data_IF_715298574443
#
_entry.id   IF_715298574443
#
_cell.length_a   1.000
_cell.length_b   1.000
_cell.length_c   1.000
_cell.angle_alpha   90.00
_cell.angle_beta   90.00
_cell.angle_gamma   90.00
#
_symmetry.space_group_name_H-M   'P 1'
#
loop_
_entity.id
_entity.type
_entity.pdbx_description
1 polymer ?
#
# COMPACT_ATOMS: atom_id res chain seq x y z
N UNK A 1 12.31 -0.99 2.67
CA UNK A 1 13.91 -1.45 1.96
C UNK A 1 14.55 -1.86 3.21
N UNK A 2 14.63 -1.46 4.43
CA UNK A 2 15.21 -2.59 5.53
C UNK A 2 15.17 -3.69 5.89
N UNK A 3 13.99 -3.93 6.01
CA UNK A 3 13.57 -5.40 6.50
C UNK A 3 13.12 -6.39 5.33
N UNK A 4 12.23 -5.44 4.40
CA UNK A 4 11.93 -6.00 3.55
C UNK A 4 12.62 -5.99 2.12
N UNK A 5 11.89 -6.30 1.16
CA UNK A 5 13.18 -6.37 -0.45
C UNK A 5 12.88 -4.50 -0.55
N UNK A 6 11.54 -4.08 -0.44
CA UNK A 6 11.23 -2.67 -0.89
C UNK A 6 10.37 -2.51 -2.09
N UNK A 7 10.40 -3.54 -2.33
CA UNK A 7 9.22 -3.52 -3.85
C UNK A 7 8.32 -4.25 -2.96
N UNK A 8 7.01 -3.82 -2.85
CA UNK A 8 5.26 -4.67 -2.97
C UNK A 8 5.25 -4.82 -4.09
N UNK A 9 4.46 -6.17 -4.35
CA UNK A 9 3.74 -6.46 -5.32
C UNK A 9 2.40 -6.80 -5.13
N UNK A 10 1.65 -6.50 -6.45
CA UNK A 10 0.04 -6.79 -6.54
C UNK A 10 0.02 -8.24 -6.69
N UNK A 11 -0.76 -8.62 -5.44
CA UNK A 11 -1.13 -10.42 -5.56
C UNK A 11 -2.39 -10.64 -5.95
N UNK A 12 -3.18 -9.86 -5.45
CA UNK A 12 -4.86 -10.05 -5.58
C UNK A 12 -6.09 -8.67 -6.24
N UNK A 13 -6.68 -8.99 -6.61
CA UNK A 13 -7.85 -7.70 -7.32
C UNK A 13 -8.79 -8.36 -5.99
N UNK A 14 -9.90 -7.68 -5.56
CA UNK A 14 -10.76 -7.64 -4.77
C UNK A 14 -12.34 -6.64 -5.34
N UNK A 15 -12.79 -7.10 -6.19
CA UNK A 15 -14.47 -6.20 -6.49
C UNK A 15 -15.19 -6.36 -5.71
N UNK A 16 -16.01 -5.34 -5.47
CA UNK A 16 -17.05 -4.92 -4.16
C UNK A 16 -17.91 -4.88 -4.61
N UNK A 17 -19.36 -4.51 -4.36
CA UNK A 17 -20.18 -4.42 -4.40
C UNK A 17 -21.15 -4.84 -6.10
N UNK A 18 -20.66 -5.75 -6.47
CA UNK A 18 -21.44 -6.44 -7.52
C UNK A 18 -20.54 -5.93 -8.71
N UNK A 19 -19.29 -4.97 -8.55
CA UNK A 19 -18.80 -5.11 -9.64
C UNK A 19 -18.12 -6.50 -10.35
N UNK A 20 -18.19 -6.45 -11.69
CA UNK A 20 -17.88 -7.60 -12.43
C UNK A 20 -16.14 -7.25 -12.60
N UNK A 21 -15.73 -8.69 -12.11
CA UNK A 21 -13.92 -8.97 -11.94
C UNK A 21 -13.79 -8.37 -13.24
N UNK A 22 -13.79 -8.88 -14.30
CA UNK A 22 -13.08 -7.94 -15.73
C UNK A 22 -13.10 -6.38 -15.30
N UNK A 23 -13.98 -6.02 -15.35
CA UNK A 23 -14.36 -4.67 -15.06
C UNK A 23 -13.35 -3.81 -13.97
N UNK A 24 -13.02 -4.27 -13.17
CA UNK A 24 -12.40 -4.29 -11.82
C UNK A 24 -10.62 -4.23 -12.04
N UNK A 25 -10.50 -5.18 -12.62
CA UNK A 25 -9.15 -5.67 -13.51
C UNK A 25 -8.76 -4.70 -14.61
N UNK A 26 -9.69 -3.82 -15.47
CA UNK A 26 -9.76 -2.76 -16.35
C UNK A 26 -9.26 -1.53 -15.43
N UNK A 27 -10.20 -1.24 -14.16
CA UNK A 27 -9.88 -0.05 -13.76
C UNK A 27 -8.67 -0.13 -13.22
N UNK A 28 -8.21 -1.26 -12.43
CA UNK A 28 -6.99 -1.23 -11.27
C UNK A 28 -5.61 -1.21 -12.68
N UNK A 29 -5.38 -1.60 -14.00
CA UNK A 29 -4.65 -1.47 -14.92
C UNK A 29 -4.81 -0.02 -15.09
N UNK A 30 -6.09 0.46 -16.16
CA UNK A 30 -5.96 1.63 -16.78
C UNK A 30 -5.33 2.90 -15.43
N UNK A 31 -5.58 2.80 -13.85
CA UNK A 31 -5.13 3.73 -13.15
C UNK A 31 -3.49 3.77 -12.82
N UNK A 32 -3.51 2.69 -13.04
CA UNK A 32 -1.30 2.05 -13.28
C UNK A 32 -0.56 2.18 -14.44
N UNK A 33 -1.19 2.70 -15.52
CA UNK A 33 -0.86 2.16 -16.59
C UNK A 33 0.66 3.70 -17.33
N UNK A 34 0.65 4.80 -16.37
CA UNK A 34 1.53 5.60 -16.22
C UNK A 34 2.46 6.11 -15.12
N UNK A 35 2.13 4.94 -14.38
CA UNK A 35 2.13 4.55 -12.68
C UNK A 35 4.05 3.46 -13.03
N UNK A 36 5.39 4.81 -12.79
CA UNK A 36 6.33 4.25 -12.92
C UNK A 36 7.00 3.75 -11.70
N UNK A 37 6.22 3.27 -10.47
CA UNK A 37 6.56 2.72 -9.23
C UNK A 37 6.12 1.27 -9.29
N UNK A 38 7.50 0.65 -9.02
CA UNK A 38 7.31 -0.73 -8.69
C UNK A 38 5.73 -1.31 -8.60
N UNK A 39 5.07 -1.05 -7.68
CA UNK A 39 4.05 -1.17 -7.23
C UNK A 39 2.80 -0.48 -8.19
N UNK A 40 2.97 -0.05 -9.08
CA UNK A 40 2.35 0.31 -10.23
C UNK A 40 2.28 -0.49 -11.80
N UNK A 41 3.44 -1.02 -11.46
CA UNK A 41 4.11 -2.13 -12.49
C UNK A 41 3.52 -3.27 -12.48
N UNK A 42 4.07 -3.78 -11.45
CA UNK A 42 2.87 -4.70 -10.37
C UNK A 42 2.02 -5.28 -10.83
N UNK A 43 0.96 -4.43 -10.47
CA UNK A 43 -0.63 -4.27 -10.70
C UNK A 43 -1.50 -4.42 -12.41
N UNK A 44 -0.19 -3.56 -13.55
CA UNK A 44 -0.13 -3.66 -14.73
C UNK A 44 0.02 -5.02 -15.03
N UNK A 45 1.50 -5.78 -14.29
CA UNK A 45 1.53 -7.20 -14.68
C UNK A 45 0.87 -8.09 -14.11
N UNK A 46 0.02 -7.78 -13.19
CA UNK A 46 -1.02 -8.89 -12.59
C UNK A 46 -2.18 -9.24 -13.00
N UNK A 47 -2.72 -7.68 -13.64
CA UNK A 47 -3.73 -7.48 -15.06
C UNK A 47 -3.90 -8.36 -16.58
N UNK A 48 -2.16 -8.23 -16.78
CA UNK A 48 -1.56 -8.71 -18.03
C UNK A 48 -1.68 -10.67 -17.91
N UNK A 49 -1.02 -10.87 -16.71
CA UNK A 49 -1.43 -12.06 -16.21
C UNK A 49 -3.16 -12.95 -16.17
N UNK A 50 -3.49 -12.41 -15.82
CA UNK A 50 -5.18 -12.63 -15.81
C UNK A 50 -6.07 -12.23 -17.26
N UNK A 51 -5.26 -11.90 -18.69
CA UNK A 51 -5.87 -11.49 -19.55
C UNK A 51 -6.18 -10.30 -19.68
N UNK A 52 -5.73 -9.34 -19.66
CA UNK A 52 -6.08 -7.89 -19.52
C UNK A 52 -4.85 -7.53 -19.89
N UNK A 53 -4.74 -6.88 -21.36
CA UNK A 53 -3.75 -5.78 -21.82
C UNK A 53 -4.56 -4.37 -22.30
N UNK A 54 -4.09 -3.70 -22.01
CA UNK A 54 -4.34 -2.26 -22.85
C UNK A 54 -3.23 -1.76 -24.36
N UNK A 55 -3.68 -1.06 -24.78
CA UNK A 55 -3.02 -0.71 -25.98
C UNK A 55 -2.97 1.11 -26.04
N UNK A 56 -2.13 1.42 -26.80
CA UNK A 56 -1.66 2.85 -26.72
C UNK A 56 -2.79 2.90 -27.40
N UNK A 57 -3.84 2.67 -28.01
CA UNK A 57 -4.91 3.62 -28.65
C UNK A 57 -5.86 3.73 -26.86
N UNK A 58 -5.74 2.93 -26.23
CA UNK A 58 -6.80 2.51 -24.85
C UNK A 58 -6.56 4.04 -23.85
N UNK A 59 -4.96 4.41 -24.11
CA UNK A 59 -4.20 5.52 -23.42
C UNK A 59 -4.34 6.69 -23.69
N UNK A 60 -4.94 7.17 -25.08
CA UNK A 60 -5.08 8.08 -25.90
C UNK A 60 -5.86 9.39 -24.93
N UNK A 61 -5.33 10.73 -25.10
CA UNK A 61 -6.13 11.18 -24.09
C UNK A 61 -6.61 10.83 -22.87
N UNK A 62 -6.06 10.61 -22.27
CA UNK A 62 -5.67 9.72 -20.51
C UNK A 62 -4.85 11.02 -19.99
N UNK A 63 -5.54 11.81 -19.36
CA UNK A 63 -4.45 12.80 -18.17
C UNK A 63 -3.93 11.86 -16.76
N UNK A 64 -2.79 11.73 -16.65
CA UNK A 64 -2.61 11.35 -15.61
C UNK A 64 -1.93 11.75 -14.44
N UNK A 65 -2.57 11.11 -13.16
CA UNK A 65 -2.62 11.94 -11.60
C UNK A 65 -1.56 10.91 -11.02
N UNK A 66 -0.39 12.14 -10.87
CA UNK A 66 0.61 10.98 -10.07
C UNK A 66 0.52 11.11 -8.40
N UNK A 67 0.92 10.26 -8.17
CA UNK A 67 0.73 10.04 -6.65
C UNK A 67 1.60 11.71 -5.95
N UNK A 68 1.07 12.00 -5.27
CA UNK A 68 1.84 12.59 -3.76
C UNK A 68 1.99 11.95 -2.38
N UNK A 69 2.88 12.44 -1.60
CA UNK A 69 2.96 12.35 -0.22
C UNK A 69 1.68 13.03 0.52
N UNK A 70 1.33 14.05 -0.18
CA UNK A 70 0.04 14.65 0.46
C UNK A 70 -1.05 14.18 0.17
N UNK A 71 -1.60 13.64 -0.94
CA UNK A 71 -3.19 13.23 -1.44
C UNK A 71 -3.16 11.58 -1.55
N UNK A 72 -1.93 11.05 -1.38
CA UNK A 72 -1.47 9.54 -1.23
C UNK A 72 -2.34 8.70 -2.19
N UNK A 73 -2.98 9.31 -3.52
CA UNK A 73 -3.07 8.28 -4.30
C UNK A 73 -2.57 9.00 -5.39
N UNK A 74 -3.24 8.17 -6.07
CA UNK A 74 -2.86 8.52 -7.63
C UNK A 74 -3.94 7.57 -9.15
N UNK A 75 -3.96 7.95 -10.18
CA UNK A 75 -4.64 7.63 -11.24
C UNK A 75 -4.71 7.90 -12.10
N UNK A 76 -6.06 8.48 -12.94
CA UNK A 76 -6.18 8.49 -14.40
C UNK A 76 -7.41 9.54 -14.40
N UNK A 77 -7.61 10.59 -15.38
CA UNK A 77 -8.90 11.33 -15.63
C UNK A 77 -9.03 10.89 -17.32
N UNK A 78 -10.13 10.27 -17.65
CA UNK A 78 -10.45 9.53 -18.63
C UNK A 78 -10.80 10.59 -19.68
N UNK A 79 -10.92 10.39 -21.01
CA UNK A 79 -11.32 11.16 -22.25
C UNK A 79 -12.77 11.53 -22.13
N UNK A 80 -13.30 10.60 -21.33
CA UNK A 80 -15.09 10.43 -21.10
C UNK A 80 -15.72 10.77 -20.02
N UNK A 81 -14.36 11.75 -19.03
CA UNK A 81 -14.75 12.33 -17.93
C UNK A 81 -14.79 11.40 -16.69
N UNK A 82 -14.72 9.87 -16.98
CA UNK A 82 -14.32 8.92 -15.90
C UNK A 82 -13.38 9.68 -14.91
N UNK A 83 -13.14 9.62 -13.59
CA UNK A 83 -11.94 9.35 -12.62
C UNK A 83 -11.52 8.07 -11.79
N UNK A 84 -10.47 7.97 -12.25
CA UNK A 84 -10.22 6.69 -11.62
C UNK A 84 -8.95 6.88 -10.44
N UNK A 85 -9.07 6.55 -9.27
CA UNK A 85 -7.73 6.88 -8.02
C UNK A 85 -8.00 5.50 -7.72
N UNK A 86 -6.66 5.10 -7.24
CA UNK A 86 -6.33 4.38 -6.16
C UNK A 86 -5.20 4.59 -4.91
N UNK A 87 -5.20 4.43 -4.02
CA UNK A 87 -4.46 4.75 -2.94
C UNK A 87 -4.96 4.45 -1.62
N UNK A 88 -4.07 4.54 -0.59
CA UNK A 88 -4.43 3.98 0.36
C UNK A 88 -6.08 4.60 0.73
N UNK A 89 -6.04 3.31 2.04
CA UNK A 89 -7.51 3.40 2.38
C UNK A 89 -8.49 4.86 2.97
N UNK A 90 -7.06 5.52 3.86
CA UNK A 90 -8.01 7.13 4.48
C UNK A 90 -7.89 7.73 3.30
N UNK A 91 -6.97 7.72 2.31
CA UNK A 91 -7.28 8.69 1.27
C UNK A 91 -8.47 8.48 0.15
N UNK A 92 -8.29 7.39 0.13
CA UNK A 92 -9.72 7.15 -0.81
C UNK A 92 -10.85 7.67 -0.07
N UNK A 93 -10.93 7.04 1.26
CA UNK A 93 -11.95 7.55 1.79
C UNK A 93 -12.13 8.66 2.28
N UNK A 94 -11.49 9.69 2.40
CA UNK A 94 -11.64 11.37 2.60
C UNK A 94 -12.76 11.70 1.09
N UNK A 95 -11.89 10.99 -0.16
CA UNK A 95 -12.58 11.08 -1.54
C UNK A 95 -14.32 10.97 -1.39
N UNK A 96 -14.08 9.66 -0.64
CA UNK A 96 -15.60 8.72 -1.01
C UNK A 96 -16.77 9.93 -0.23
N UNK A 97 -15.74 10.39 1.31
CA UNK A 97 -16.55 10.92 2.18
C UNK A 97 -17.43 12.65 1.71
N UNK A 98 -16.63 12.95 0.68
CA UNK A 98 -16.49 14.36 0.17
C UNK A 98 -17.69 14.37 -0.65
N UNK A 99 -17.97 13.51 -1.70
CA UNK A 99 -18.95 13.11 -2.45
C UNK A 99 -20.13 12.34 -1.83
N UNK A 100 -20.12 12.18 -0.20
CA UNK A 100 -20.99 11.50 -0.13
C UNK A 100 -21.24 10.24 0.54
N UNK A 101 -20.25 10.06 -0.26
CA UNK A 101 -20.13 8.18 -0.58
C UNK A 101 -19.55 7.63 1.16
N UNK A 102 -19.25 6.09 1.19
CA UNK A 102 -18.71 5.41 2.27
C UNK A 102 -18.27 3.90 1.98
N UNK A 103 -17.07 3.64 2.92
CA UNK A 103 -16.47 2.69 2.71
C UNK A 103 -17.90 1.60 3.20
N UNK A 104 -18.50 0.35 2.58
CA UNK A 104 -19.32 -0.45 2.78
C UNK A 104 -18.65 -1.33 3.79
N UNK A 105 -19.21 -2.49 4.39
CA UNK A 105 -19.05 -3.55 5.45
C UNK A 105 -17.47 -3.97 4.61
N UNK A 106 -17.85 -4.58 3.77
CA UNK A 106 -17.86 -5.44 2.83
C UNK A 106 -15.86 -4.61 2.45
N UNK A 107 -15.76 -3.84 2.10
CA UNK A 107 -14.48 -3.18 1.97
C UNK A 107 -13.26 -2.32 2.95
N UNK A 108 -14.64 -2.45 4.36
CA UNK A 108 -13.84 -2.26 5.67
C UNK A 108 -13.39 -3.83 5.90
N UNK A 109 -13.89 -5.21 5.59
CA UNK A 109 -13.24 -6.45 6.01
C UNK A 109 -12.62 -6.73 5.46
N UNK A 110 -12.23 -6.57 3.77
CA UNK A 110 -11.44 -6.71 2.93
C UNK A 110 -9.87 -5.91 3.43
N UNK A 111 -9.88 -4.91 3.89
CA UNK A 111 -9.21 -3.69 3.93
C UNK A 111 -8.35 -4.48 5.21
N UNK A 112 -9.68 -4.74 6.72
CA UNK A 112 -8.80 -4.97 7.39
C UNK A 112 -7.97 -6.47 7.46
N UNK A 113 -8.97 -7.84 6.60
CA UNK A 113 -7.89 -8.72 6.43
C UNK A 113 -6.73 -8.64 5.62
N UNK A 114 -6.68 -7.86 4.46
CA UNK A 114 -5.17 -7.73 3.96
C UNK A 114 -4.56 -7.23 4.90
N UNK A 115 -4.44 -6.38 5.96
CA UNK A 115 -3.58 -5.72 6.82
C UNK A 115 -3.05 -6.77 7.61
N UNK A 116 -4.19 -7.11 8.25
CA UNK A 116 -3.99 -8.37 9.42
C UNK A 116 -2.88 -9.73 8.59
N UNK A 117 -2.94 -9.94 7.43
CA UNK A 117 -2.24 -10.38 6.81
C UNK A 117 -0.98 -9.63 6.59
N UNK A 118 0.00 -8.35 6.60
CA UNK A 118 0.69 -8.51 6.50
C UNK A 118 0.81 -8.06 5.14
N UNK A 119 -0.25 -7.46 4.38
CA UNK A 119 -0.25 -6.71 3.14
C UNK A 119 -0.88 -5.47 3.07
N UNK A 120 -0.84 -4.92 1.90
CA UNK A 120 -0.99 -3.46 1.78
C UNK A 120 -1.88 -2.93 1.04
N UNK A 121 -3.34 -2.90 1.53
CA UNK A 121 -4.60 -2.53 0.67
C UNK A 121 -4.72 -1.03 0.05
N UNK A 122 -4.85 -1.17 -1.15
CA UNK A 122 -5.19 0.00 -2.31
C UNK A 122 -6.12 0.03 -2.71
N UNK A 123 -7.20 1.15 -2.42
CA UNK A 123 -8.53 1.22 -2.40
C UNK A 123 -8.94 2.08 -4.08
N UNK A 124 -9.12 1.22 -4.83
CA UNK A 124 -9.70 1.59 -6.32
C UNK A 124 -11.33 2.61 -6.55
N UNK A 125 -11.07 3.62 -6.50
CA UNK A 125 -12.26 4.77 -6.97
C UNK A 125 -12.96 4.78 -8.22
N UNK A 126 -14.23 4.99 -9.07
CA UNK A 126 -14.38 5.32 -9.96
C UNK A 126 -15.33 6.63 -9.72
N UNK A 127 -15.27 7.77 -10.39
CA UNK A 127 -16.29 8.93 -9.78
C UNK A 127 -16.64 9.00 -8.49
N UNK A 128 -15.75 8.74 -7.51
CA UNK A 128 -15.81 8.80 -6.10
C UNK A 128 -16.52 7.62 -5.12
N UNK A 129 -17.10 6.34 -6.20
CA UNK A 129 -17.89 5.50 -5.75
C UNK A 129 -16.55 4.50 -5.57
N UNK A 130 -16.58 3.60 -4.47
CA UNK A 130 -15.32 2.57 -4.54
C UNK A 130 -15.89 1.46 -5.06
N UNK A 131 -15.11 0.81 -5.98
CA UNK A 131 -14.93 -0.06 -6.89
C UNK A 131 -14.40 -1.75 -6.65
N UNK A 132 -13.74 -1.20 -5.44
CA UNK A 132 -12.58 -2.54 -4.88
C UNK A 132 -11.27 -2.38 -4.47
N UNK A 133 -10.72 -3.40 -3.96
CA UNK A 133 -9.25 -3.09 -3.33
C UNK A 133 -8.46 -4.02 -3.98
N UNK A 134 -7.16 -3.56 -4.30
CA UNK A 134 -5.88 -4.36 -4.65
C UNK A 134 -4.92 -4.89 -3.07
N UNK A 135 -4.45 -5.96 -3.39
CA UNK A 135 -3.48 -6.35 -2.51
C UNK A 135 -2.27 -6.39 -3.02
N UNK A 136 -1.36 -5.60 -1.73
CA UNK A 136 -0.03 -5.73 -1.93
C UNK A 136 0.60 -6.13 -1.14
N UNK A 137 1.90 -7.08 -1.25
CA UNK A 137 2.36 -7.90 -0.68
C UNK A 137 4.14 -7.11 -0.45
N UNK A 138 4.42 -7.13 0.80
CA UNK A 138 6.05 -6.79 0.56
C UNK A 138 6.63 -8.02 0.96
N UNK A 139 8.07 -8.55 0.65
CA UNK A 139 8.59 -9.99 0.91
C UNK A 139 9.59 -9.37 2.14
N UNK A 140 9.63 -10.30 3.05
CA UNK A 140 11.05 -9.85 4.01
C UNK A 140 12.14 -10.44 3.40
N UNK A 141 13.39 -10.19 3.53
CA UNK A 141 14.89 -10.28 3.04
C UNK A 141 14.72 -11.67 3.91
N UNK A 142 15.21 -12.59 3.08
CA UNK A 142 16.25 -13.85 4.07
C UNK A 142 16.80 -13.41 4.89
N UNK A 143 16.89 -14.30 5.90
CA UNK A 143 17.81 -14.11 6.90
C UNK A 143 17.97 -12.76 7.68
N UNK A 144 17.05 -12.18 7.78
CA UNK A 144 16.74 -10.95 8.48
C UNK A 144 16.57 -11.45 10.23
N UNK A 145 15.35 -12.56 10.12
CA UNK A 145 15.39 -12.86 11.35
C UNK A 145 16.43 -13.23 12.50
N UNK A 146 17.37 -14.11 11.73
CA UNK A 146 18.44 -14.72 12.37
C UNK A 146 19.12 -13.54 12.84
N UNK A 147 19.58 -12.36 11.81
CA UNK A 147 20.29 -11.31 12.30
C UNK A 147 19.75 -10.09 13.31
N UNK A 148 18.27 -10.57 13.61
CA UNK A 148 17.70 -9.83 14.54
C UNK A 148 17.60 -10.81 15.97
N UNK A 149 17.76 -12.40 15.90
CA UNK A 149 18.05 -13.12 17.03
C UNK A 149 19.62 -12.85 17.67
N UNK A 150 20.80 -12.61 16.82
CA UNK A 150 21.98 -12.58 17.08
C UNK A 150 21.74 -11.06 17.66
N UNK A 151 21.65 -10.09 17.43
CA UNK A 151 21.81 -8.93 18.13
C UNK A 151 20.71 -8.79 19.31
N UNK A 152 19.68 -9.67 19.27
CA UNK A 152 18.95 -9.66 20.73
C UNK A 152 19.95 -10.70 21.85
N UNK A 153 21.10 -11.20 21.35
CA UNK A 153 21.71 -12.23 22.20
C UNK A 153 23.10 -11.36 22.64
N UNK A 154 23.08 -9.98 21.60
CA UNK A 154 24.44 -9.36 22.22
C UNK A 154 23.72 -8.29 23.24
N UNK A 155 22.62 -8.18 23.37
CA UNK A 155 21.70 -7.44 24.61
C UNK A 155 21.39 -6.32 23.79
N UNK A 156 21.15 -6.25 22.62
CA UNK A 156 20.63 -5.06 21.49
C UNK A 156 19.11 -5.05 21.15
N UNK A 157 18.22 -3.93 21.64
CA UNK A 157 16.63 -3.71 21.41
C UNK A 157 17.12 -3.63 19.63
N UNK A 158 16.12 -4.33 19.38
CA UNK A 158 15.64 -3.68 17.67
C UNK A 158 14.14 -3.27 17.89
N UNK A 159 13.82 -2.29 17.22
CA UNK A 159 12.93 -1.00 16.86
C UNK A 159 12.74 -1.06 15.31
N UNK A 160 11.37 -1.50 15.14
CA UNK A 160 10.62 -0.94 13.73
C UNK A 160 10.22 0.09 13.93
N UNK A 161 10.57 0.95 12.89
CA UNK A 161 9.53 2.13 12.75
C UNK A 161 9.58 2.41 11.25
N UNK A 162 8.01 2.34 10.67
CA UNK A 162 7.16 2.26 9.28
C UNK A 162 6.35 3.45 9.39
N UNK A 163 6.12 3.69 8.44
CA UNK A 163 4.80 4.44 7.58
C UNK A 163 3.79 3.52 7.37
N UNK A 164 3.53 2.09 7.48
CA UNK A 164 2.59 1.16 7.51
C UNK A 164 1.44 1.47 8.62
N UNK A 165 0.24 1.22 8.27
CA UNK A 165 -0.54 1.20 9.24
C UNK A 165 -0.19 0.19 10.23
N UNK A 166 -1.10 -0.10 11.57
CA UNK A 166 -0.45 -0.41 12.56
C UNK A 166 -0.60 -2.37 12.41
N UNK A 167 -1.95 -2.60 11.72
CA UNK A 167 -1.64 -4.10 11.67
C UNK A 167 -1.17 -4.81 10.70
N UNK A 168 -0.26 -3.93 9.37
CA UNK A 168 0.59 -4.07 8.52
C UNK A 168 1.68 -4.23 9.57
N UNK A 169 2.26 -3.28 10.21
CA UNK A 169 3.46 -2.97 10.67
C UNK A 169 3.78 -4.23 12.01
N UNK A 170 2.49 -4.69 12.86
CA UNK A 170 2.67 -5.87 13.38
C UNK A 170 2.92 -7.35 12.91
N UNK A 171 2.35 -7.15 12.01
CA UNK A 171 2.51 -8.51 10.93
C UNK A 171 4.36 -8.69 10.43
N UNK A 172 4.84 -7.78 9.81
CA UNK A 172 5.93 -7.04 9.78
C UNK A 172 7.44 -7.38 10.64
N UNK A 173 6.29 -7.14 11.95
CA UNK A 173 7.79 -6.69 12.88
C UNK A 173 7.46 -8.43 13.59
N UNK A 174 6.41 -9.31 13.71
CA UNK A 174 6.46 -10.36 14.37
C UNK A 174 7.43 -11.26 13.43
N UNK A 175 7.24 -11.11 12.40
CA UNK A 175 7.94 -12.43 10.88
C UNK A 175 9.52 -11.72 10.74
N UNK A 176 9.62 -10.02 11.43
CA UNK A 176 10.80 -10.14 11.13
C UNK A 176 11.79 -10.19 12.34
N UNK A 177 10.88 -10.62 13.57
CA UNK A 177 11.65 -11.05 14.55
C UNK A 177 12.06 -9.72 15.72
N UNK A 178 11.44 -8.54 15.21
CA UNK A 178 11.94 -7.70 16.29
C UNK A 178 11.58 -7.61 17.47
N UNK A 179 12.02 -6.42 18.53
CA UNK A 179 11.71 -6.15 19.62
C UNK A 179 10.10 -5.55 19.79
N UNK A 180 10.27 -4.19 18.90
CA UNK A 180 9.79 -3.27 18.93
C UNK A 180 8.84 -2.67 17.63
N UNK A 181 7.56 -1.82 17.66
CA UNK A 181 7.74 -1.42 16.44
C UNK A 181 7.18 -0.16 16.62
N UNK A 182 7.07 0.87 15.68
CA UNK A 182 6.34 2.06 15.59
C UNK A 182 5.97 2.11 13.98
N UNK A 183 3.98 2.25 13.97
CA UNK A 183 3.41 2.63 12.63
C UNK A 183 3.13 3.86 12.41
N UNK A 184 2.99 4.21 11.49
CA UNK A 184 2.38 4.94 11.14
C UNK A 184 3.44 6.35 11.03
N UNK A 185 4.40 6.19 11.09
CA UNK A 185 5.58 6.77 11.69
C UNK A 185 5.59 8.09 9.89
N UNK A 186 6.06 9.53 10.42
CA UNK A 186 6.57 10.43 9.09
C UNK A 186 8.14 10.11 9.44
N UNK A 187 8.41 10.63 8.44
CA UNK A 187 10.56 10.86 8.28
C UNK A 187 10.77 11.21 9.73
N UNK A 188 9.85 12.87 10.22
CA UNK A 188 10.75 13.40 10.83
C UNK A 188 10.06 12.75 12.66
N UNK A 189 9.26 11.37 12.22
CA UNK A 189 8.97 10.93 13.85
C UNK A 189 10.03 9.90 14.36
N UNK A 190 10.55 9.59 12.89
CA UNK A 190 12.12 8.65 13.00
C UNK A 190 13.13 9.27 13.71
N UNK A 191 13.81 10.25 13.36
CA UNK A 191 14.45 11.18 13.61
C UNK A 191 14.24 11.34 15.29
N UNK A 192 12.84 12.02 15.74
CA UNK A 192 12.63 12.56 17.24
C UNK A 192 12.83 11.24 17.84
N UNK A 193 12.67 9.82 17.47
CA UNK A 193 12.81 8.68 18.02
C UNK A 193 14.31 8.77 18.37
N UNK A 194 15.00 8.58 17.57
CA UNK A 194 16.61 8.44 17.63
C UNK A 194 17.05 9.31 18.44
N UNK A 195 16.66 10.94 18.88
CA UNK A 195 17.44 11.50 19.77
C UNK A 195 16.56 11.25 21.09
N UNK A 196 15.32 11.21 20.83
CA UNK A 196 14.70 10.66 22.36
C UNK A 196 15.81 9.55 22.83
N UNK A 197 15.66 8.33 22.41
CA UNK A 197 16.74 7.34 23.10
C UNK A 197 18.22 7.88 23.40
N UNK A 198 19.02 8.74 22.74
CA UNK A 198 20.05 9.62 22.53
C UNK A 198 19.77 9.84 23.81
N UNK A 199 19.05 10.86 24.03
CA UNK A 199 18.85 11.90 25.49
C UNK A 199 19.15 10.90 26.31
N UNK A 200 18.24 9.53 26.44
CA UNK A 200 18.32 8.29 27.28
C UNK A 200 19.25 7.76 27.81
N UNK A 201 20.17 8.38 27.31
CA UNK A 201 21.88 8.05 27.68
C UNK A 201 21.89 6.66 27.03
N UNK A 202 21.19 6.23 25.77
CA UNK A 202 21.30 4.92 25.09
C UNK A 202 21.95 4.86 24.09
N UNK A 203 22.92 4.20 23.52
CA UNK A 203 23.56 3.66 22.04
C UNK A 203 22.80 3.42 21.18
N UNK A 204 22.23 4.10 19.96
CA UNK A 204 21.70 4.08 18.71
C UNK A 204 22.62 3.96 17.51
N UNK A 205 22.24 2.64 16.96
CA UNK A 205 22.95 2.46 15.77
C UNK A 205 21.73 2.58 14.47
#
# INVERSE_FOLDING_TARGET
>A
GTITIGNRKATKFYPVGGVNPKEFLQLCVLSSAADETPEGKSIVELGREQGFRFSQTDLMGIHMVKFTAETKCSGVDMPDGRRIRKGASEAIRTIAQKAGNSFSSEVEKIVRTISENGGTPLVVCENEQIKGVIELQDIIKTGIRERFERLRKMGVKTVMVTGDNPLTAKYIAEQAGVDDFIAEAKPEDKMEYIKREQQAGKLVA
#
